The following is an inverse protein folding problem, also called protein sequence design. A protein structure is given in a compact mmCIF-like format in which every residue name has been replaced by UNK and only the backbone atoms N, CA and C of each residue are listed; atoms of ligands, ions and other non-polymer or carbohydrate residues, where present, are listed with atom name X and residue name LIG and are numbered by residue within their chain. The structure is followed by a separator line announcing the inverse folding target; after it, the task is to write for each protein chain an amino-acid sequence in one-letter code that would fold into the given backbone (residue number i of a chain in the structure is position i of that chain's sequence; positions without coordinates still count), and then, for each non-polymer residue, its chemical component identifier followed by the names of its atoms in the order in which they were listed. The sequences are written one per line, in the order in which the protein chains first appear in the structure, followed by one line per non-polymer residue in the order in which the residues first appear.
data_IF_557048482467
#
_entry.id   IF_557048482467
#
_cell.length_a   1.000
_cell.length_b   1.000
_cell.length_c   1.000
_cell.angle_alpha   90.00
_cell.angle_beta   90.00
_cell.angle_gamma   90.00
#
_symmetry.space_group_name_H-M   'P 1'
#
loop_
_entity.id
_entity.type
_entity.pdbx_description
1 polymer ?
#
# COMPACT_ATOMS: atom_id res chain seq x y z
N UNK A 1 -7.87 4.33 -4.94
CA UNK A 1 -9.12 2.81 -4.67
C UNK A 1 -9.16 3.50 -3.45
N UNK A 2 -10.85 2.99 -2.84
CA UNK A 2 -11.65 2.86 -1.87
C UNK A 2 -12.78 1.84 -1.80
N UNK A 3 -12.62 1.93 -0.54
CA UNK A 3 -13.77 0.66 -0.20
C UNK A 3 -15.09 1.66 0.88
N UNK A 4 -15.93 1.84 0.55
CA UNK A 4 -17.03 2.59 1.34
C UNK A 4 -17.71 1.69 2.18
N UNK A 5 -17.67 1.49 3.81
CA UNK A 5 -18.98 1.05 4.48
C UNK A 5 -20.16 2.19 4.55
N UNK A 6 -21.11 1.78 4.10
CA UNK A 6 -22.21 2.13 4.33
C UNK A 6 -23.35 1.26 5.02
N UNK A 7 -23.64 2.76 6.10
CA UNK A 7 -24.94 2.34 7.28
C UNK A 7 -26.43 1.42 6.64
N UNK A 8 -26.65 2.29 5.22
CA UNK A 8 -27.81 1.51 4.59
C UNK A 8 -27.73 0.02 5.08
N UNK A 9 -29.39 -0.31 6.06
CA UNK A 9 -29.22 -1.50 6.30
C UNK A 9 -29.74 -1.60 7.99
N UNK A 10 -28.95 -0.58 8.54
CA UNK A 10 -28.58 -0.95 10.11
C UNK A 10 -30.59 -0.60 11.10
N UNK A 11 -31.00 -0.04 10.12
CA UNK A 11 -32.71 0.13 10.91
C UNK A 11 -33.17 -1.86 11.07
N UNK A 12 -32.47 -2.23 10.46
CA UNK A 12 -33.34 -4.00 10.60
C UNK A 12 -32.72 -4.24 11.75
N UNK A 13 -30.96 -4.00 11.93
CA UNK A 13 -30.86 -4.51 12.83
C UNK A 13 -30.61 -3.67 14.23
N UNK A 14 -31.08 -2.36 14.09
CA UNK A 14 -31.19 -1.56 15.51
C UNK A 14 -32.57 -1.49 16.12
N UNK A 15 -33.88 -1.85 15.32
CA UNK A 15 -34.99 -2.19 15.88
C UNK A 15 -35.52 -3.27 16.74
N UNK A 16 -34.30 -3.98 16.05
CA UNK A 16 -34.19 -5.70 17.18
C UNK A 16 -33.62 -4.78 18.79
N UNK A 17 -32.70 -4.29 18.64
CA UNK A 17 -31.79 -3.33 20.08
C UNK A 17 -32.51 -2.18 20.78
N UNK A 18 -33.44 -2.43 22.08
CA UNK A 18 -34.18 -1.46 22.75
C UNK A 18 -32.83 -0.71 22.97
N UNK A 19 -32.23 0.60 22.48
CA UNK A 19 -31.02 1.17 22.56
C UNK A 19 -32.09 2.59 22.36
N UNK A 20 -31.33 3.25 22.69
CA UNK A 20 -31.90 5.07 22.49
C UNK A 20 -30.80 5.41 21.04
N UNK A 21 -31.57 6.17 20.61
CA UNK A 21 -30.93 6.68 19.48
C UNK A 21 -29.35 7.06 19.64
N UNK A 22 -29.20 8.00 20.47
CA UNK A 22 -27.46 7.99 20.84
C UNK A 22 -26.74 6.87 21.33
N UNK A 23 -27.24 6.03 21.89
CA UNK A 23 -26.80 4.98 22.12
C UNK A 23 -26.47 3.95 20.67
N UNK A 24 -26.99 4.12 19.79
CA UNK A 24 -26.99 3.39 18.82
C UNK A 24 -25.96 4.26 17.74
N UNK A 25 -26.45 5.54 17.90
CA UNK A 25 -25.10 6.39 16.74
C UNK A 25 -24.22 6.15 17.41
N UNK A 26 -23.87 6.21 18.78
CA UNK A 26 -21.69 5.82 19.66
C UNK A 26 -21.80 4.67 19.19
N UNK A 27 -22.30 3.39 19.06
CA UNK A 27 -22.16 1.91 19.18
C UNK A 27 -21.72 1.31 17.19
N UNK A 28 -22.60 2.60 16.43
CA UNK A 28 -22.33 2.62 15.41
C UNK A 28 -20.92 3.20 14.77
N UNK A 29 -20.91 4.83 15.15
CA UNK A 29 -18.95 5.10 15.39
C UNK A 29 -18.15 3.97 15.66
N UNK A 30 -18.12 3.54 17.04
CA UNK A 30 -17.40 2.55 17.08
C UNK A 30 -17.18 1.58 16.36
N UNK A 31 -18.09 0.94 16.01
CA UNK A 31 -17.97 -0.38 15.54
C UNK A 31 -17.43 -0.22 14.04
N UNK A 32 -18.07 0.97 13.20
CA UNK A 32 -17.25 1.30 11.67
C UNK A 32 -15.67 1.75 11.93
N UNK A 33 -15.27 2.17 13.25
CA UNK A 33 -13.54 2.20 13.86
C UNK A 33 -12.79 1.29 13.99
N UNK A 34 -13.80 -0.14 14.34
CA UNK A 34 -13.02 -0.78 14.79
C UNK A 34 -13.07 -1.93 13.57
N UNK A 35 -13.83 -2.34 12.80
CA UNK A 35 -14.04 -2.63 11.42
C UNK A 35 -12.75 -1.93 10.56
N UNK A 36 -12.48 -0.66 10.48
CA UNK A 36 -11.70 -0.16 9.53
C UNK A 36 -10.16 -0.13 10.39
N UNK A 37 -9.58 -0.27 11.46
CA UNK A 37 -8.63 -0.65 11.57
C UNK A 37 -8.71 -2.54 11.08
N UNK A 38 -9.45 -3.22 11.79
CA UNK A 38 -9.20 -4.59 11.43
C UNK A 38 -8.99 -4.98 10.04
N UNK A 39 -9.73 -4.31 8.80
CA UNK A 39 -9.56 -4.40 7.52
C UNK A 39 -8.50 -3.80 7.15
N UNK A 40 -8.01 -2.86 7.69
CA UNK A 40 -6.76 -2.01 7.17
C UNK A 40 -5.78 -2.88 7.65
N UNK A 41 -5.66 -3.82 8.95
CA UNK A 41 -4.65 -4.64 9.36
C UNK A 41 -4.52 -5.88 8.18
N UNK A 42 -6.02 -6.46 7.83
CA UNK A 42 -6.23 -7.90 6.62
C UNK A 42 -5.35 -7.00 5.58
N UNK A 43 -6.29 -6.35 4.62
CA UNK A 43 -5.54 -5.59 3.55
C UNK A 43 -3.95 -5.27 3.96
N UNK A 44 -3.36 -4.87 4.41
CA UNK A 44 -2.11 -4.91 4.51
C UNK A 44 -1.05 -6.44 4.87
N UNK A 45 -2.00 -7.47 5.41
CA UNK A 45 -0.77 -8.34 5.70
C UNK A 45 -1.35 -8.72 4.17
N UNK A 46 -2.20 -8.80 3.62
CA UNK A 46 -2.40 -9.86 2.49
C UNK A 46 -1.69 -9.09 1.10
N UNK A 47 -1.65 -7.74 0.87
CA UNK A 47 -0.71 -7.41 0.25
C UNK A 47 1.04 -7.55 0.54
N UNK A 48 1.19 -7.12 1.70
CA UNK A 48 3.29 -7.76 2.21
C UNK A 48 3.05 -8.94 1.98
N UNK A 49 2.45 -10.04 1.78
CA UNK A 49 2.62 -10.92 1.78
C UNK A 49 2.48 -11.80 0.21
N UNK A 50 1.71 -11.41 -0.43
CA UNK A 50 1.75 -11.28 -1.78
C UNK A 50 3.22 -10.50 -2.73
N UNK A 51 3.38 -9.54 -2.15
CA UNK A 51 4.50 -8.92 -2.81
C UNK A 51 5.62 -9.35 -2.26
N UNK A 52 5.78 -9.71 -1.05
CA UNK A 52 6.52 -10.56 -0.22
C UNK A 52 7.70 -9.26 0.39
N UNK A 53 6.83 -8.07 0.58
CA UNK A 53 7.42 -6.95 1.41
C UNK A 53 6.81 -6.39 2.44
N UNK A 54 7.92 -6.09 3.41
CA UNK A 54 7.50 -5.64 4.72
C UNK A 54 5.85 -4.98 5.02
N UNK A 55 5.00 -5.02 5.63
CA UNK A 55 4.49 -4.34 6.39
C UNK A 55 4.27 -2.72 6.37
N UNK A 56 5.81 -2.60 7.06
CA UNK A 56 5.87 -1.61 7.02
C UNK A 56 5.81 -0.09 5.94
N UNK A 57 6.36 -0.88 4.56
CA UNK A 57 6.04 -0.72 3.72
C UNK A 57 5.06 -0.28 2.70
N UNK A 58 3.78 -0.89 3.31
CA UNK A 58 2.64 -0.68 2.53
C UNK A 58 1.81 0.33 3.87
N UNK A 59 2.10 0.25 5.02
CA UNK A 59 1.72 0.97 6.03
C UNK A 59 1.07 2.83 5.18
N UNK A 60 1.92 3.24 4.69
CA UNK A 60 1.99 4.09 4.40
C UNK A 60 0.98 4.46 2.92
N UNK A 61 0.99 3.62 2.12
CA UNK A 61 -0.38 3.18 0.96
C UNK A 61 -1.50 3.31 1.69
N UNK A 62 -2.06 2.94 2.52
CA UNK A 62 -3.44 2.24 3.08
C UNK A 62 -3.55 3.50 4.49
N UNK A 63 -4.67 4.21 3.64
CA UNK A 63 -5.14 5.42 4.43
C UNK A 63 -6.69 5.02 5.16
N UNK A 64 -6.98 5.32 6.43
CA UNK A 64 -8.65 5.22 6.73
C UNK A 64 -9.27 6.63 7.41
N UNK A 65 -10.25 7.00 6.86
CA UNK A 65 -11.57 8.06 7.41
C UNK A 65 -12.58 7.88 8.11
N UNK A 66 -13.12 8.52 8.82
CA UNK A 66 -14.44 7.82 9.15
C UNK A 66 -15.11 10.01 9.35
N UNK A 67 -16.22 9.35 8.25
CA UNK A 67 -17.00 10.68 7.62
C UNK A 67 -18.05 10.76 8.69
N UNK A 68 -18.52 11.79 8.79
CA UNK A 68 -19.31 12.06 9.34
C UNK A 68 -20.29 13.50 9.16
N UNK A 69 -21.26 12.87 8.02
CA UNK A 69 -21.81 13.62 7.51
C UNK A 69 -23.86 13.30 7.45
N UNK A 70 -24.35 13.32 8.47
CA UNK A 70 -25.38 12.71 8.83
C UNK A 70 -25.65 11.84 9.31
N UNK A 71 -25.26 10.69 8.82
CA UNK A 71 -25.06 9.39 8.74
C UNK A 71 -23.54 9.40 8.38
N UNK A 72 -23.14 7.84 9.72
CA UNK A 72 -21.32 7.81 9.93
C UNK A 72 -20.76 6.75 8.84
N UNK A 73 -20.31 6.98 7.97
CA UNK A 73 -19.45 6.09 7.19
C UNK A 73 -18.13 6.14 7.72
N UNK A 74 -17.32 4.94 6.96
CA UNK A 74 -16.09 4.65 7.01
C UNK A 74 -15.32 4.15 5.27
N UNK A 75 -14.06 5.12 5.09
CA UNK A 75 -14.15 4.55 3.92
C UNK A 75 -11.87 4.26 4.74
N UNK A 76 -11.68 2.90 3.41
CA UNK A 76 -10.46 2.28 3.42
C UNK A 76 -9.96 3.00 2.26
N UNK A 77 -9.05 4.06 1.99
CA UNK A 77 -8.09 4.06 0.97
C UNK A 77 -7.07 3.87 0.58
N UNK A 78 -6.74 3.37 -0.54
CA UNK A 78 -5.20 2.30 -0.96
C UNK A 78 -4.51 3.14 -2.63
N UNK A 79 -3.20 3.62 -2.07
CA UNK A 79 -2.52 4.15 -2.91
C UNK A 79 -1.78 3.34 -3.80
N UNK A 80 -2.04 3.22 -4.85
CA UNK A 80 -1.56 2.54 -6.09
C UNK A 80 -0.37 2.57 -6.53
N UNK A 81 0.19 3.50 -5.99
CA UNK A 81 1.52 3.99 -5.87
C UNK A 81 2.73 2.52 -6.18
N UNK A 82 3.55 2.22 -7.16
CA UNK A 82 4.21 1.46 -6.98
C UNK A 82 5.84 1.80 -5.76
N UNK A 83 5.85 0.59 -5.45
CA UNK A 83 7.12 0.74 -4.33
C UNK A 83 8.53 0.31 -4.72
N UNK A 84 9.15 1.31 -4.18
CA UNK A 84 10.76 0.98 -4.22
C UNK A 84 11.79 -0.43 -3.95
N UNK A 85 11.99 -0.81 -4.55
CA UNK A 85 12.77 -2.05 -4.57
C UNK A 85 13.38 -2.28 -2.85
N UNK A 86 13.73 -0.87 -2.15
CA UNK A 86 13.84 -1.01 -0.89
C UNK A 86 13.03 -1.53 -0.06
N UNK A 87 12.07 -1.80 -0.32
CA UNK A 87 10.72 -2.35 0.60
C UNK A 87 11.22 -4.13 0.81
N UNK A 88 11.82 -4.41 -0.20
CA UNK A 88 12.07 -6.04 -0.12
C UNK A 88 13.47 -6.13 0.75
N UNK A 89 14.34 -4.75 1.44
CA UNK A 89 15.38 -5.18 1.73
C UNK A 89 16.36 -3.93 1.72
N UNK A 90 17.94 -4.11 2.00
CA UNK A 90 18.79 -3.28 1.30
C UNK A 90 19.29 -3.74 0.29
N UNK A 91 19.64 -2.76 -1.10
CA UNK A 91 20.19 -3.34 -2.39
C UNK A 91 21.41 -3.32 -1.89
N UNK A 92 22.13 -4.55 -2.30
CA UNK A 92 23.76 -4.55 -2.90
C UNK A 92 24.14 -4.64 -4.15
N UNK A 93 25.25 -3.82 -4.59
CA UNK A 93 25.95 -4.14 -6.10
C UNK A 93 26.50 -5.79 -5.48
N UNK A 94 26.37 -6.70 -6.83
CA UNK A 94 27.07 -7.26 -6.72
C UNK A 94 27.78 -7.31 -8.62
N UNK A 95 29.02 -8.01 -8.26
CA UNK A 95 29.63 -8.01 -9.93
C UNK A 95 29.83 -6.70 -10.58
N UNK A 96 30.19 -6.43 -11.71
CA UNK A 96 30.42 -4.92 -12.40
C UNK A 96 30.98 -3.87 -11.52
N UNK A 97 31.66 -2.91 -12.26
CA UNK A 97 32.27 -1.94 -11.76
C UNK A 97 31.24 -0.56 -12.00
N UNK A 98 30.38 -0.44 -10.96
CA UNK A 98 29.79 0.73 -10.82
C UNK A 98 30.14 1.97 -11.36
N UNK A 99 31.35 2.40 -10.96
CA UNK A 99 32.25 4.13 -11.11
C UNK A 99 32.81 3.55 -12.04
N UNK A 100 32.41 2.96 -13.62
CA UNK A 100 33.23 2.67 -14.61
C UNK A 100 32.97 3.96 -15.67
N UNK A 101 33.27 5.76 -15.02
CA UNK A 101 33.64 6.25 -15.62
C UNK A 101 35.18 6.24 -15.93
N UNK A 102 35.76 6.22 -17.70
CA UNK A 102 36.53 5.98 -17.94
C UNK A 102 37.60 4.26 -17.94
N UNK A 103 36.86 3.24 -17.48
CA UNK A 103 37.38 1.91 -17.94
C UNK A 103 37.08 0.90 -19.14
N UNK A 104 37.96 0.98 -20.09
CA UNK A 104 37.78 0.04 -21.48
C UNK A 104 37.91 -1.61 -20.90
N UNK A 105 38.13 -1.79 -19.37
CA UNK A 105 38.27 -3.06 -19.26
C UNK A 105 37.38 -4.14 -18.71
N UNK A 106 36.79 -5.19 -19.63
CA UNK A 106 36.05 -6.13 -19.68
C UNK A 106 34.77 -6.20 -18.34
N UNK A 107 33.60 -5.57 -19.39
CA UNK A 107 32.43 -5.46 -18.81
C UNK A 107 32.52 -6.73 -18.03
N UNK A 108 32.27 -7.11 -16.51
CA UNK A 108 31.67 -8.34 -16.02
C UNK A 108 30.28 -8.46 -16.51
N UNK A 109 30.32 -10.13 -17.14
CA UNK A 109 28.79 -9.93 -17.91
C UNK A 109 27.79 -11.01 -16.73
N UNK A 110 28.00 -10.51 -15.77
CA UNK A 110 27.33 -11.17 -14.46
C UNK A 110 27.17 -10.13 -13.43
N UNK A 111 26.92 -9.16 -13.34
CA UNK A 111 26.60 -7.36 -12.65
C UNK A 111 25.27 -7.57 -12.29
N UNK A 112 24.77 -7.29 -10.96
CA UNK A 112 23.42 -6.82 -11.17
C UNK A 112 23.15 -6.72 -9.29
N UNK A 113 22.12 -5.93 -8.74
CA UNK A 113 22.18 -6.01 -7.53
C UNK A 113 20.81 -6.86 -7.22
N UNK A 114 21.73 -6.89 -5.66
CA UNK A 114 20.64 -7.95 -4.99
C UNK A 114 19.76 -7.26 -3.82
N UNK A 115 18.71 -7.81 -3.47
CA UNK A 115 17.89 -7.83 -2.24
C UNK A 115 17.90 -8.98 -1.10
N UNK A 116 18.99 -8.96 -0.68
CA UNK A 116 18.74 -10.16 0.55
C UNK A 116 18.74 -11.61 -0.69
N UNK A 117 18.25 -12.54 -0.48
CA UNK A 117 17.50 -14.01 -1.20
C UNK A 117 16.53 -13.51 -1.92
N UNK A 118 15.54 -12.69 -1.65
CA UNK A 118 14.83 -12.47 -2.37
C UNK A 118 14.88 -12.31 -3.60
N UNK A 119 15.17 -11.46 -4.31
CA UNK A 119 15.56 -10.65 -5.66
C UNK A 119 16.68 -10.54 -5.98
N UNK A 120 17.20 -10.91 -7.37
CA UNK A 120 18.52 -10.27 -8.45
C UNK A 120 17.74 -9.95 -9.29
N UNK A 121 18.36 -8.53 -9.37
CA UNK A 121 18.18 -7.29 -10.32
C UNK A 121 19.57 -7.39 -11.75
N UNK A 122 19.74 -8.82 -12.53
CA UNK A 122 20.23 -8.97 -13.38
C UNK A 122 20.92 -7.61 -14.18
N UNK A 123 22.02 -7.10 -14.16
CA UNK A 123 22.39 -6.40 -15.38
C UNK A 123 21.97 -4.41 -14.66
N UNK A 124 21.56 -4.69 -14.03
CA UNK A 124 21.18 -3.43 -13.18
C UNK A 124 22.22 -2.97 -11.82
N UNK A 125 22.22 -1.80 -11.71
CA UNK A 125 23.18 -1.16 -10.82
C UNK A 125 22.06 -0.07 -9.74
N UNK A 126 23.44 0.03 -9.01
CA UNK A 126 22.39 1.18 -7.97
C UNK A 126 23.21 2.64 -7.92
N UNK A 127 22.61 3.56 -8.32
CA UNK A 127 23.09 4.36 -8.57
C UNK A 127 22.07 6.24 -8.28
N UNK A 128 22.58 7.24 -7.87
CA UNK A 128 21.80 8.60 -7.84
C UNK A 128 21.70 9.59 -9.13
N UNK A 129 20.67 8.99 -10.10
CA UNK A 129 21.03 9.68 -11.48
C UNK A 129 20.14 11.28 -11.00
N UNK A 130 18.87 11.16 -10.76
CA UNK A 130 17.91 12.27 -10.54
C UNK A 130 17.97 13.23 -9.37
N UNK A 131 18.89 12.92 -8.58
CA UNK A 131 18.63 13.71 -7.18
C UNK A 131 17.80 13.00 -6.04
N UNK A 132 16.64 12.05 -6.31
CA UNK A 132 15.88 10.56 -5.63
C UNK A 132 16.68 10.31 -4.58
N UNK A 133 18.24 10.17 -4.45
CA UNK A 133 18.89 9.43 -3.48
C UNK A 133 19.26 8.00 -4.79
N UNK A 134 19.75 7.07 -4.20
CA UNK A 134 20.62 5.80 -4.26
C UNK A 134 19.30 5.11 -5.26
N UNK A 135 19.31 4.76 -6.03
CA UNK A 135 17.95 3.54 -6.68
C UNK A 135 18.47 2.82 -7.60
N UNK A 136 17.52 1.50 -7.69
CA UNK A 136 18.25 0.54 -8.79
C UNK A 136 17.78 1.18 -10.32
N UNK A 137 18.99 0.61 -11.03
CA UNK A 137 18.25 1.13 -12.50
C UNK A 137 18.93 0.27 -13.23
N UNK A 138 18.35 -0.14 -14.53
CA UNK A 138 19.31 -0.51 -15.89
C UNK A 138 18.85 -0.01 -16.81
N UNK A 139 19.61 -0.30 -17.83
CA UNK A 139 19.58 0.26 -19.26
C UNK A 139 18.73 0.07 -20.13
N UNK A 140 17.80 0.96 -20.47
CA UNK A 140 16.76 0.12 -21.82
C UNK A 140 17.45 -0.97 -22.79
N UNK A 141 18.25 -0.75 -22.72
CA UNK A 141 19.01 -1.76 -24.07
C UNK A 141 20.15 -2.55 -23.59
N UNK A 142 19.50 -2.83 -22.57
CA UNK A 142 19.93 -4.16 -21.60
C UNK A 142 19.63 -5.51 -21.77
N UNK A 143 20.07 -6.09 -22.25
CA UNK A 143 19.44 -7.93 -22.46
C UNK A 143 19.09 -8.22 -21.50
N UNK A 144 19.11 -7.80 -20.46
CA UNK A 144 18.55 -8.11 -19.05
C UNK A 144 17.32 -7.56 -18.36
N UNK A 145 16.89 -6.35 -19.34
CA UNK A 145 15.93 -5.61 -19.22
C UNK A 145 14.69 -6.18 -18.97
N UNK A 146 14.03 -6.32 -17.78
CA UNK A 146 12.63 -7.21 -18.10
C UNK A 146 11.69 -5.86 -17.54
N UNK A 147 10.73 -5.81 -18.02
CA UNK A 147 9.42 -4.64 -18.38
C UNK A 147 8.85 -4.74 -16.80
N UNK A 148 8.57 -6.42 -16.42
CA UNK A 148 7.64 -6.53 -15.22
C UNK A 148 8.23 -6.14 -13.92
N UNK A 149 9.80 -6.08 -13.98
CA UNK A 149 10.51 -5.52 -12.82
C UNK A 149 11.12 -3.88 -12.96
N UNK A 150 11.15 -3.14 -14.27
CA UNK A 150 11.34 -1.93 -14.58
C UNK A 150 10.03 -1.92 -16.16
N UNK A 151 8.77 -1.28 -14.87
CA UNK A 151 7.76 -1.18 -15.84
C UNK A 151 8.28 0.41 -16.22
N UNK A 152 8.82 1.07 -16.81
CA UNK A 152 9.05 2.12 -16.88
C UNK A 152 7.73 3.51 -16.99
N UNK A 153 6.69 2.76 -15.90
CA UNK A 153 5.58 3.89 -15.31
C UNK A 153 6.37 5.05 -14.91
N UNK A 154 6.74 6.45 -15.81
CA UNK A 154 6.83 7.56 -15.29
C UNK A 154 5.43 7.67 -14.45
N UNK A 155 5.44 7.53 -12.90
CA UNK A 155 4.76 7.99 -11.85
C UNK A 155 4.44 9.72 -12.65
N UNK A 156 3.49 10.15 -12.80
CA UNK A 156 2.76 11.07 -13.33
C UNK A 156 3.53 12.28 -13.31
N UNK A 157 4.50 12.67 -14.33
CA UNK A 157 4.89 13.69 -14.89
C UNK A 157 4.88 14.64 -13.74
N UNK A 158 6.25 13.83 -12.47
CA UNK A 158 7.13 14.48 -12.22
C UNK A 158 7.61 15.02 -13.18
N UNK A 159 7.45 16.12 -13.70
CA UNK A 159 8.37 16.61 -14.51
C UNK A 159 9.24 17.66 -13.03
N UNK A 160 10.32 16.70 -12.49
CA UNK A 160 10.82 16.88 -11.72
C UNK A 160 11.73 18.23 -12.17
N UNK A 161 11.44 19.06 -12.10
CA UNK A 161 12.03 20.55 -12.63
C UNK A 161 12.88 20.40 -13.77
N UNK A 162 13.49 21.73 -14.07
CA UNK A 162 14.36 21.62 -15.02
C UNK A 162 15.42 20.99 -15.73
N UNK A 163 16.11 20.17 -14.44
CA UNK A 163 17.62 19.19 -14.15
C UNK A 163 16.98 18.09 -14.99
N UNK A 164 15.63 17.45 -14.91
CA UNK A 164 14.96 16.27 -15.52
C UNK A 164 14.48 16.31 -16.94
N UNK A 165 14.41 17.54 -17.73
CA UNK A 165 13.76 17.97 -18.82
C UNK A 165 15.01 17.85 -19.75
N UNK A 166 16.04 18.55 -19.41
CA UNK A 166 17.37 18.62 -19.47
C UNK A 166 18.61 17.24 -19.88
N UNK A 167 17.95 16.53 -19.11
CA UNK A 167 18.29 15.14 -18.98
C UNK A 167 17.76 13.73 -19.61
N UNK A 168 16.50 13.95 -20.38
CA UNK A 168 15.71 13.63 -21.05
C UNK A 168 16.72 12.57 -22.18
N UNK A 169 17.05 11.50 -22.57
CA UNK A 169 17.51 10.89 -23.76
C UNK A 169 18.61 10.94 -23.36
N UNK A 170 19.68 11.81 -22.57
CA UNK A 170 21.04 11.54 -21.87
C UNK A 170 21.50 10.31 -21.76
N UNK A 171 20.24 9.52 -21.03
CA UNK A 171 20.21 8.44 -19.74
C UNK A 171 19.14 7.76 -20.60
N UNK A 172 19.24 6.48 -21.30
CA UNK A 172 18.33 5.67 -21.28
C UNK A 172 18.31 4.49 -20.03
N UNK A 173 17.61 4.82 -19.05
CA UNK A 173 18.08 3.85 -18.13
C UNK A 173 16.49 4.28 -17.93
N UNK A 174 16.10 3.00 -16.88
CA UNK A 174 15.15 2.89 -16.07
C UNK A 174 14.97 2.35 -14.70
N UNK A 175 13.96 3.07 -13.50
CA UNK A 175 14.04 2.67 -12.54
C UNK A 175 13.20 1.18 -12.07
N UNK A 176 13.95 0.52 -11.41
CA UNK A 176 13.55 -0.40 -10.84
C UNK A 176 11.94 -0.38 -9.99
N UNK A 177 10.86 -1.29 -9.89
CA UNK A 177 9.62 -0.18 -9.27
C UNK A 177 8.87 -1.65 -8.97
N UNK A 178 8.21 -1.53 -7.59
CA UNK A 178 7.25 -3.17 -7.58
C UNK A 178 5.69 -2.57 -7.60
N UNK A 179 5.33 -3.32 -8.52
CA UNK A 179 4.21 -2.26 -9.06
C UNK A 179 3.05 -3.04 -8.24
N UNK A 180 1.89 -2.10 -7.19
CA UNK A 180 0.97 -2.68 -6.36
C UNK A 180 -0.18 -2.36 -7.07
N UNK A 181 -0.58 -2.12 -7.94
CA UNK A 181 -2.64 -2.04 -8.73
C UNK A 181 -2.92 -3.16 -8.66
N UNK A 182 -2.48 -4.26 -9.47
CA UNK A 182 -3.06 -5.35 -9.83
C UNK A 182 -3.14 -6.32 -8.59
N UNK A 183 -2.52 -5.92 -7.64
CA UNK A 183 -2.47 -6.65 -5.75
C UNK A 183 -3.44 -5.86 -4.93
N UNK A 184 -3.31 -4.46 -5.39
CA UNK A 184 -4.03 -4.00 -4.36
C UNK A 184 -5.61 -4.24 -4.74
N UNK A 185 -5.66 -3.78 -6.19
CA UNK A 185 -7.30 -4.28 -6.46
C UNK A 185 -7.66 -5.64 -6.17
N UNK A 186 -7.12 -6.51 -6.64
CA UNK A 186 -7.50 -8.05 -5.86
C UNK A 186 -7.93 -8.03 -4.59
N UNK A 187 -7.10 -7.48 -3.58
CA UNK A 187 -7.15 -7.68 -2.05
C UNK A 187 -8.47 -6.53 -1.59
N UNK A 188 -8.41 -5.55 -2.03
CA UNK A 188 -9.97 -4.91 -1.99
C UNK A 188 -10.92 -5.25 -2.51
N UNK A 189 -10.84 -5.45 -3.76
CA UNK A 189 -11.92 -6.71 -4.08
C UNK A 189 -12.52 -7.78 -3.26
N UNK A 190 -11.61 -8.72 -2.74
CA UNK A 190 -11.71 -9.48 -2.13
C UNK A 190 -12.65 -9.37 -0.65
N UNK A 191 -11.39 -7.64 0.18
CA UNK A 191 -11.59 -7.53 1.49
C UNK A 191 -13.08 -6.88 1.57
N UNK A 192 -13.93 -6.65 0.53
CA UNK A 192 -15.09 -5.85 0.75
C UNK A 192 -16.44 -7.02 0.52
N UNK A 193 -16.36 -8.34 0.43
CA UNK A 193 -16.92 -9.18 0.88
C UNK A 193 -16.66 -9.64 2.76
N UNK A 194 -15.49 -9.52 2.86
CA UNK A 194 -15.59 -9.89 4.42
C UNK A 194 -15.79 -8.38 5.28
N UNK A 195 -16.17 -7.53 4.89
CA UNK A 195 -16.32 -6.31 5.70
C UNK A 195 -17.35 -6.19 6.49
N UNK A 196 -18.43 -6.46 5.69
CA UNK A 196 -19.85 -6.83 5.81
C UNK A 196 -20.11 -7.39 7.07
N UNK A 197 -19.60 -8.56 7.21
CA UNK A 197 -19.58 -9.86 8.12
C UNK A 197 -18.67 -9.14 9.49
N UNK A 198 -17.70 -8.82 9.14
CA UNK A 198 -17.08 -8.31 10.27
C UNK A 198 -17.59 -7.07 10.70
N UNK A 199 -18.20 -6.35 10.05
CA UNK A 199 -18.54 -4.99 10.67
C UNK A 199 -20.28 -5.35 11.52
N UNK A 200 -21.07 -6.43 11.19
CA UNK A 200 -22.49 -6.98 11.47
C UNK A 200 -21.70 -7.60 13.35
N UNK A 201 -20.73 -8.08 13.42
CA UNK A 201 -20.31 -9.10 14.49
C UNK A 201 -19.82 -7.61 15.27
N UNK A 202 -19.20 -6.53 14.81
CA UNK A 202 -18.28 -5.26 15.75
C UNK A 202 -19.55 -5.13 16.10
N UNK A 203 -20.75 -4.56 15.13
CA UNK A 203 -21.96 -3.42 15.96
C UNK A 203 -22.68 -4.47 16.77
N UNK A 204 -22.85 -5.45 16.39
CA UNK A 204 -23.40 -6.13 17.78
C UNK A 204 -22.96 -6.38 18.72
N UNK A 205 -21.48 -6.41 18.67
CA UNK A 205 -21.00 -6.60 20.03
C UNK A 205 -20.95 -4.86 20.66
N UNK A 206 -20.83 -3.63 20.32
CA UNK A 206 -20.94 -2.17 20.93
C UNK A 206 -22.41 -2.29 21.09
N UNK A 207 -23.31 -2.77 20.47
CA UNK A 207 -24.44 -1.98 20.84
C UNK A 207 -24.81 -3.21 22.03
N UNK A 208 -24.61 -3.80 22.05
CA UNK A 208 -24.53 -5.05 23.39
C UNK A 208 -23.83 -4.62 24.85
N UNK A 209 -22.56 -3.65 24.36
CA UNK A 209 -21.96 -2.83 25.25
C UNK A 209 -22.44 -1.32 25.21
N UNK A 210 -22.93 -1.12 24.85
CA UNK A 210 -23.89 0.25 24.86
C UNK A 210 -25.06 -0.05 26.12
N UNK A 211 -25.98 -0.83 25.60
CA UNK A 211 -26.85 -1.21 26.27
C UNK A 211 -26.79 -1.93 27.48
N UNK A 212 -26.23 -3.05 27.42
CA UNK A 212 -26.50 -3.72 28.92
C UNK A 212 -24.99 -3.08 29.95
N UNK A 213 -23.83 -2.39 29.66
CA UNK A 213 -22.81 -2.53 30.61
C UNK A 213 -22.66 -0.86 30.69
N UNK A 214 -23.02 0.08 29.61
CA UNK A 214 -22.82 1.59 29.88
C UNK A 214 -24.04 1.66 30.71
N UNK A 215 -25.43 1.57 30.56
CA UNK A 215 -26.07 1.75 31.61
C UNK A 215 -26.54 1.38 33.08
N UNK A 216 -25.76 0.19 33.08
CA UNK A 216 -25.19 -0.13 34.46
C UNK A 216 -23.90 0.71 35.17
N UNK A 217 -23.14 1.29 34.52
CA UNK A 217 -21.86 2.20 35.08
C UNK A 217 -22.48 3.34 35.29
N UNK A 218 -23.72 4.06 34.55
CA UNK A 218 -24.12 5.06 34.67
C UNK A 218 -25.13 5.46 36.33
N UNK A 219 -25.82 4.14 36.51
CA UNK A 219 -26.91 4.35 37.56
C UNK A 219 -25.44 3.88 39.30
N UNK A 220 -24.55 3.35 38.99
CA UNK A 220 -23.71 3.53 40.21
C UNK A 220 -22.55 4.48 40.26
#
# INVERSE_FOLDING_TARGET
MEIKIDIKGIKETTDYLKGTDRQISLATTRAIRKTLVWVKSQVKKDIAAKLKVTQKSITSRIRTSVIKNGETSGALWGGMWSLSPYALGTPRQIGGNPAGIGSRRKRSTLGGVSLGSSRFYRGAFIKNIYGDGPNIWIRKNSKHFNPELFPGRHWGQYDGGYVLKKLRGRFPVVKAQIVLEDTMREVFDRADSDIRAEFDKKLRGEINYAVNIERVKRNR
#
